data_IF_539201798237
#
_entry.id   IF_539201798237
#
_cell.length_a   1.000
_cell.length_b   1.000
_cell.length_c   1.000
_cell.angle_alpha   90.00
_cell.angle_beta   90.00
_cell.angle_gamma   90.00
#
_symmetry.space_group_name_H-M   'P 1'
#
loop_
_entity.id
_entity.type
_entity.pdbx_description
1 polymer ?
#
# COMPACT_ATOMS: atom_id res chain seq x y z
N UNK A 1 -24.57 17.69 6.11
CA UNK A 1 -24.61 17.33 4.31
C UNK A 1 -26.19 16.92 4.00
N UNK A 2 -26.25 15.53 3.92
CA UNK A 2 -27.46 14.85 3.46
C UNK A 2 -28.68 15.31 3.92
N UNK A 3 -28.72 16.05 4.87
CA UNK A 3 -29.78 16.46 5.57
C UNK A 3 -29.98 18.16 5.17
N UNK A 4 -29.15 18.98 4.86
CA UNK A 4 -29.12 20.29 4.94
C UNK A 4 -28.97 20.43 3.30
N UNK A 5 -28.20 19.31 2.51
CA UNK A 5 -28.06 19.30 1.29
C UNK A 5 -29.36 19.22 0.01
N UNK A 6 -30.45 18.42 0.56
CA UNK A 6 -30.98 17.96 -0.17
C UNK A 6 -31.13 16.90 -0.56
N UNK A 7 -29.95 15.78 -0.77
CA UNK A 7 -29.42 15.46 -1.49
C UNK A 7 -29.57 13.86 -1.20
N UNK A 8 -29.81 13.00 -1.62
CA UNK A 8 -29.82 11.42 -1.22
C UNK A 8 -28.49 11.08 -1.05
N UNK A 9 -28.28 10.39 -0.06
CA UNK A 9 -26.94 9.94 1.21
C UNK A 9 -25.97 9.48 0.22
N UNK A 10 -26.45 8.66 -0.75
CA UNK A 10 -25.31 7.76 -1.71
C UNK A 10 -24.70 8.93 -2.55
N UNK A 11 -25.50 10.42 -3.31
CA UNK A 11 -24.51 11.24 -4.13
C UNK A 11 -23.71 12.26 -3.06
N UNK A 12 -23.68 11.72 -1.84
CA UNK A 12 -22.88 13.05 -1.08
C UNK A 12 -21.84 11.87 -0.55
N UNK A 13 -21.60 10.31 -0.74
CA UNK A 13 -20.98 9.60 -0.33
C UNK A 13 -19.79 9.38 -1.75
N UNK A 14 -18.92 10.43 -1.46
CA UNK A 14 -17.16 10.30 -2.47
C UNK A 14 -16.18 9.50 -1.54
N UNK A 15 -15.21 8.42 -2.21
CA UNK A 15 -14.37 7.60 -1.46
C UNK A 15 -13.08 8.07 -1.67
N UNK A 16 -11.98 7.85 -0.83
CA UNK A 16 -10.92 8.42 -0.90
C UNK A 16 -10.90 9.87 -1.27
N UNK A 17 -9.79 10.12 -1.85
CA UNK A 17 -9.73 11.92 -1.98
C UNK A 17 -10.49 12.61 -1.66
N UNK A 18 -11.86 12.56 -3.00
CA UNK A 18 -13.09 13.00 -2.78
C UNK A 18 -13.67 13.30 -1.71
N UNK A 19 -13.75 12.32 -0.77
CA UNK A 19 -14.46 12.24 0.63
C UNK A 19 -13.40 13.45 1.47
N UNK A 20 -11.98 13.02 1.58
CA UNK A 20 -11.19 13.83 2.57
C UNK A 20 -11.04 15.55 1.70
N UNK A 21 -11.27 16.05 0.70
CA UNK A 21 -10.78 16.98 -0.07
C UNK A 21 -12.30 18.16 -0.23
N UNK A 22 -13.15 17.24 -0.59
CA UNK A 22 -14.35 17.94 -1.02
C UNK A 22 -15.73 17.63 0.07
N UNK A 23 -15.78 16.07 0.20
CA UNK A 23 -16.74 15.94 1.36
C UNK A 23 -16.66 16.53 2.38
N UNK A 24 -15.64 16.29 3.15
CA UNK A 24 -15.63 16.97 4.71
C UNK A 24 -14.95 18.20 4.73
N UNK A 25 -14.76 19.39 3.76
CA UNK A 25 -14.69 20.45 3.98
C UNK A 25 -15.97 21.07 3.50
N UNK A 26 -17.21 20.66 2.41
CA UNK A 26 -18.49 20.70 2.52
C UNK A 26 -19.27 20.77 4.03
N UNK A 27 -19.14 19.44 4.32
CA UNK A 27 -19.53 19.33 5.81
C UNK A 27 -19.17 20.77 6.95
N UNK A 28 -18.02 20.69 7.12
CA UNK A 28 -17.20 21.34 7.75
C UNK A 28 -17.78 23.10 8.02
N UNK A 29 -17.31 23.30 6.68
CA UNK A 29 -18.04 24.48 6.18
C UNK A 29 -19.87 24.77 6.64
N UNK A 30 -20.50 24.05 6.71
CA UNK A 30 -21.56 23.82 7.15
C UNK A 30 -21.97 23.51 8.93
N UNK A 31 -20.98 23.89 9.74
CA UNK A 31 -20.72 24.27 10.76
C UNK A 31 -20.96 25.23 11.50
N UNK A 32 -22.11 25.64 12.44
CA UNK A 32 -22.45 26.77 12.63
C UNK A 32 -21.45 27.42 13.72
N UNK A 33 -20.74 26.77 14.27
CA UNK A 33 -19.36 28.08 14.85
C UNK A 33 -18.42 27.22 14.80
N UNK A 34 -17.13 27.63 14.87
CA UNK A 34 -15.73 26.93 14.87
C UNK A 34 -15.29 26.72 13.57
N UNK A 35 -16.25 26.52 12.03
CA UNK A 35 -16.03 26.30 11.19
C UNK A 35 -14.20 26.31 10.70
N UNK A 36 -13.78 27.32 11.07
CA UNK A 36 -12.33 27.51 10.64
C UNK A 36 -11.19 26.69 11.24
N UNK A 37 -11.88 26.66 12.21
CA UNK A 37 -10.81 25.96 13.56
C UNK A 37 -10.79 24.55 13.29
N UNK A 38 -12.14 23.94 12.84
CA UNK A 38 -12.31 22.26 12.70
C UNK A 38 -11.29 21.62 11.13
N UNK A 39 -11.62 23.38 10.37
CA UNK A 39 -10.68 22.70 8.98
C UNK A 39 -9.48 22.42 9.48
N UNK A 40 -8.34 23.88 9.96
CA UNK A 40 -7.26 24.04 10.36
C UNK A 40 -6.89 22.19 10.61
N UNK A 41 -7.35 21.96 11.85
CA UNK A 41 -7.38 20.74 12.68
C UNK A 41 -7.49 19.28 12.07
N UNK A 42 -8.64 19.29 10.88
CA UNK A 42 -8.73 18.70 10.09
C UNK A 42 -7.34 18.48 8.84
N UNK A 43 -7.39 19.49 8.14
CA UNK A 43 -5.83 19.25 7.54
C UNK A 43 -4.75 18.47 8.06
N UNK A 44 -4.69 19.16 9.28
CA UNK A 44 -3.26 19.12 10.32
C UNK A 44 -3.44 17.96 10.11
N UNK A 45 -4.33 17.10 10.66
CA UNK A 45 -4.35 15.79 11.01
C UNK A 45 -4.15 14.83 9.97
N UNK A 46 -4.67 15.51 8.38
CA UNK A 46 -4.48 14.72 7.34
C UNK A 46 -2.63 14.83 7.16
N UNK A 47 -2.30 16.04 7.36
CA UNK A 47 -0.87 15.93 7.20
C UNK A 47 0.09 14.83 7.96
N UNK A 48 -0.32 15.34 9.39
CA UNK A 48 0.42 14.16 10.69
C UNK A 48 -0.14 13.16 9.98
N UNK A 49 -0.93 12.29 9.33
CA UNK A 49 -1.52 10.98 9.15
C UNK A 49 -0.35 10.98 7.98
N UNK A 50 -0.18 11.57 6.54
CA UNK A 50 0.35 11.04 5.87
C UNK A 50 1.77 11.02 5.78
N UNK A 51 2.11 11.76 6.95
CA UNK A 51 4.04 12.15 7.11
C UNK A 51 4.12 10.75 7.82
N UNK A 52 3.54 10.60 9.06
CA UNK A 52 3.71 8.97 9.82
C UNK A 52 3.71 8.17 8.97
N UNK A 53 2.82 7.75 7.70
CA UNK A 53 2.67 7.01 6.97
C UNK A 53 4.30 6.45 5.90
N UNK A 54 3.93 7.93 5.59
CA UNK A 54 5.47 8.04 4.48
C UNK A 54 7.15 7.60 5.66
N UNK A 55 7.08 8.12 6.63
CA UNK A 55 8.06 7.92 7.62
C UNK A 55 8.32 5.77 7.89
N UNK A 56 7.23 5.73 8.12
CA UNK A 56 7.63 4.47 8.04
C UNK A 56 7.77 3.08 6.56
N UNK A 57 7.00 3.92 5.55
CA UNK A 57 7.33 3.17 4.56
C UNK A 57 8.96 3.37 3.87
N UNK A 58 9.46 4.64 3.58
CA UNK A 58 10.94 4.93 3.66
C UNK A 58 11.96 4.41 4.96
N UNK A 59 11.05 4.36 6.16
CA UNK A 59 12.10 3.33 6.92
C UNK A 59 12.53 2.26 6.75
N UNK A 60 11.07 1.52 6.11
CA UNK A 60 11.24 -0.12 6.06
C UNK A 60 12.22 0.01 4.76
N UNK A 61 11.82 0.64 3.62
CA UNK A 61 12.50 0.49 2.36
C UNK A 61 14.53 0.50 2.70
N UNK A 62 14.31 1.36 3.30
CA UNK A 62 15.99 2.18 4.05
C UNK A 62 16.45 0.89 4.92
N UNK A 63 16.19 0.03 5.71
CA UNK A 63 16.53 -1.26 6.71
C UNK A 63 16.66 -2.32 5.24
N UNK A 64 15.67 -2.67 4.32
CA UNK A 64 16.11 -3.28 3.62
C UNK A 64 17.25 -3.23 2.58
N UNK A 65 17.57 -2.01 2.28
CA UNK A 65 18.65 -1.40 1.12
C UNK A 65 19.73 -1.63 1.92
N UNK A 66 19.73 -1.26 3.42
CA UNK A 66 20.68 -1.21 4.45
C UNK A 66 21.67 -2.87 4.61
N UNK A 67 20.69 -3.36 4.64
CA UNK A 67 21.07 -4.73 5.05
C UNK A 67 21.20 -6.04 3.42
N UNK A 68 20.75 -5.11 2.73
CA UNK A 68 21.17 -6.44 1.17
C UNK A 68 22.50 -5.10 0.85
N UNK A 69 22.74 -4.02 1.17
CA UNK A 69 23.56 -3.50 0.17
C UNK A 69 24.95 -2.59 1.52
N UNK A 70 24.47 -3.08 2.12
CA UNK A 70 25.79 -2.72 3.39
C UNK A 70 26.37 -1.17 3.74
N UNK A 71 24.83 -0.17 3.34
CA UNK A 71 25.28 1.30 2.93
C UNK A 71 24.82 1.92 4.22
N UNK A 72 25.25 3.20 4.35
CA UNK A 72 25.10 3.60 5.95
C UNK A 72 23.40 4.35 6.02
N UNK A 73 22.79 4.39 6.90
CA UNK A 73 21.25 4.41 7.24
C UNK A 73 21.42 6.14 6.41
N UNK A 74 22.27 7.05 6.43
CA UNK A 74 21.54 8.57 6.19
C UNK A 74 21.95 8.13 4.26
N UNK A 75 22.54 7.37 3.91
CA UNK A 75 22.97 7.49 2.32
C UNK A 75 21.14 6.74 1.77
N UNK A 76 20.73 5.47 2.43
CA UNK A 76 19.48 4.25 2.46
C UNK A 76 18.56 5.78 2.50
N UNK A 77 18.60 6.56 3.40
CA UNK A 77 17.00 7.50 3.33
C UNK A 77 17.10 8.75 2.67
N UNK A 78 18.32 9.10 1.99
CA UNK A 78 18.61 10.05 1.09
C UNK A 78 18.20 9.62 0.25
N UNK A 79 18.73 8.54 -0.64
CA UNK A 79 18.16 8.08 -1.71
C UNK A 79 16.59 7.52 -1.88
N UNK A 80 16.25 7.03 -0.96
CA UNK A 80 14.64 6.59 -1.07
C UNK A 80 13.78 8.15 -1.26
N UNK A 81 14.66 9.05 -0.60
CA UNK A 81 13.89 10.78 -0.37
C UNK A 81 13.81 10.91 -2.21
N UNK A 82 15.16 11.01 -2.23
CA UNK A 82 15.59 11.62 -3.98
C UNK A 82 14.19 10.56 -5.06
N UNK A 83 14.38 9.49 -4.89
CA UNK A 83 13.30 8.84 -5.77
C UNK A 83 12.18 9.10 -5.40
N UNK A 84 11.80 9.13 -4.31
CA UNK A 84 10.11 9.01 -3.92
C UNK A 84 9.78 10.59 -4.49
N UNK A 85 10.68 11.72 -4.39
CA UNK A 85 10.67 12.97 -5.44
C UNK A 85 10.68 13.20 -6.71
N UNK A 86 11.35 12.61 -7.43
CA UNK A 86 11.29 11.78 -8.69
C UNK A 86 10.15 11.22 -8.92
N UNK A 87 9.44 10.40 -8.50
CA UNK A 87 8.64 9.58 -8.62
C UNK A 87 7.36 10.35 -8.31
N UNK A 88 7.67 11.53 -7.14
CA UNK A 88 6.53 12.13 -7.14
C UNK A 88 6.01 13.41 -7.84
N UNK A 89 7.08 13.92 -8.87
CA UNK A 89 7.13 14.88 -9.89
C UNK A 89 5.88 14.52 -10.64
N UNK A 90 5.72 13.47 -11.49
CA UNK A 90 5.20 12.72 -12.28
C UNK A 90 3.75 12.95 -11.76
N UNK A 91 3.23 13.18 -10.01
CA UNK A 91 2.04 12.74 -9.81
C UNK A 91 1.32 14.25 -9.69
N UNK A 92 2.55 15.69 -10.06
CA UNK A 92 2.22 16.56 -9.56
C UNK A 92 1.46 17.46 -10.91
N UNK A 93 1.42 16.97 -11.85
CA UNK A 93 1.09 16.90 -13.64
C UNK A 93 -0.20 17.25 -13.41
N UNK A 94 -0.51 18.00 -14.98
CA UNK A 94 -2.51 18.21 -15.22
C UNK A 94 -3.51 17.09 -15.42
N UNK A 95 -2.82 16.11 -15.19
CA UNK A 95 -3.56 14.90 -15.19
C UNK A 95 -3.74 14.01 -13.92
N UNK A 96 -3.29 15.15 -12.39
CA UNK A 96 -2.54 14.11 -11.21
C UNK A 96 -3.82 13.46 -10.40
N UNK A 97 -5.08 13.51 -10.32
CA UNK A 97 -6.06 12.57 -9.82
C UNK A 97 -6.04 11.45 -10.97
N UNK A 98 -6.41 11.50 -11.73
CA UNK A 98 -5.96 10.48 -13.28
C UNK A 98 -4.78 9.41 -12.58
N UNK A 99 -3.80 9.82 -12.55
CA UNK A 99 -2.23 8.93 -12.52
C UNK A 99 -2.71 8.32 -11.10
N UNK A 100 -2.95 9.14 -10.22
CA UNK A 100 -2.47 8.30 -8.71
C UNK A 100 -4.08 7.42 -8.37
N UNK A 101 -5.51 7.66 -8.96
CA UNK A 101 -6.01 7.27 -8.85
C UNK A 101 -6.23 5.86 -9.42
N UNK A 102 -5.59 5.42 -10.78
CA UNK A 102 -5.43 4.34 -11.67
C UNK A 102 -3.95 3.29 -10.76
N UNK A 103 -3.05 4.32 -10.37
CA UNK A 103 -2.44 3.67 -9.98
C UNK A 103 -1.82 3.05 -8.32
N UNK A 104 -2.60 4.27 -7.45
CA UNK A 104 -3.44 3.41 -6.27
C UNK A 104 -4.14 2.48 -6.02
N UNK A 105 -4.87 2.26 -7.01
CA UNK A 105 -6.23 1.00 -7.28
C UNK A 105 -5.11 -0.02 -7.72
N UNK A 106 -3.97 -0.27 -8.84
CA UNK A 106 -3.28 -1.28 -9.21
C UNK A 106 -2.43 -1.93 -8.20
N UNK A 107 -1.58 -0.94 -7.71
CA UNK A 107 -0.46 -1.01 -6.08
C UNK A 107 -1.54 -1.64 -5.57
N UNK A 108 -2.58 -1.11 -4.54
CA UNK A 108 -2.69 -1.48 -3.42
C UNK A 108 -3.77 -2.82 -3.47
N UNK A 109 -4.58 -3.18 -4.49
CA UNK A 109 -5.67 -4.37 -5.21
C UNK A 109 -4.49 -5.57 -5.45
N UNK A 110 -3.67 -5.31 -6.41
CA UNK A 110 -2.87 -6.32 -7.33
C UNK A 110 -1.24 -6.29 -6.48
N UNK A 111 -0.71 -4.94 -6.34
CA UNK A 111 0.32 -5.14 -6.12
C UNK A 111 0.61 -5.60 -4.48
N UNK A 112 -0.07 -5.08 -3.17
CA UNK A 112 0.20 -5.61 -2.03
C UNK A 112 -0.41 -6.66 -1.99
N UNK A 113 -1.32 -7.10 -2.50
CA UNK A 113 -2.10 -8.31 -2.24
C UNK A 113 -1.57 -9.68 -2.68
N UNK A 114 -0.94 -9.53 -3.96
CA UNK A 114 0.24 -10.59 -4.66
C UNK A 114 1.04 -10.79 -3.27
N UNK A 115 1.87 -9.89 -3.38
CA UNK A 115 3.49 -9.55 -2.25
C UNK A 115 2.51 -10.50 -0.96
N UNK A 116 1.44 -10.41 -0.41
CA UNK A 116 0.80 -10.32 0.69
C UNK A 116 0.93 -12.21 0.53
N UNK A 117 0.26 -12.75 -0.39
CA UNK A 117 -0.32 -14.13 -1.25
C UNK A 117 0.97 -14.94 -1.33
N UNK A 118 2.21 -14.63 -1.83
CA UNK A 118 3.19 -15.04 -2.39
C UNK A 118 4.11 -15.28 -0.56
N UNK A 119 3.95 -14.10 0.44
CA UNK A 119 4.50 -14.55 1.62
C UNK A 119 3.82 -15.19 2.58
N UNK A 120 2.58 -15.26 2.12
CA UNK A 120 1.73 -16.62 2.71
C UNK A 120 2.44 -17.76 2.86
N UNK A 121 2.18 -18.16 1.14
CA UNK A 121 2.30 -18.99 -0.05
C UNK A 121 3.67 -19.72 0.80
N UNK A 122 4.52 -18.88 1.16
CA UNK A 122 6.15 -19.40 1.29
C UNK A 122 6.39 -19.41 2.65
N UNK A 123 5.62 -18.97 3.86
CA UNK A 123 5.70 -19.07 5.11
C UNK A 123 4.86 -20.33 5.56
N UNK A 124 3.36 -20.59 4.88
CA UNK A 124 3.04 -21.61 5.22
C UNK A 124 3.60 -22.83 4.57
N UNK A 125 3.98 -22.82 3.97
CA UNK A 125 4.56 -24.42 2.83
C UNK A 125 5.79 -24.16 2.60
N UNK A 126 6.37 -23.39 2.70
CA UNK A 126 7.89 -23.66 1.93
C UNK A 126 8.92 -23.68 3.17
N UNK A 127 7.81 -23.07 4.49
CA UNK A 127 8.81 -22.90 5.58
C UNK A 127 7.56 -23.63 6.31
N UNK A 128 8.44 -23.90 7.61
CA UNK A 128 7.94 -24.90 8.81
C UNK A 128 7.32 -23.68 9.37
N UNK A 129 6.27 -23.00 9.51
CA UNK A 129 4.93 -22.39 10.25
C UNK A 129 5.49 -22.70 11.88
N UNK A 130 5.48 -23.45 12.23
CA UNK A 130 5.67 -24.38 13.41
C UNK A 130 6.99 -23.77 14.52
N UNK A 131 8.69 -23.90 13.12
CA UNK A 131 9.47 -23.45 13.91
C UNK A 131 9.40 -21.85 14.04
N UNK A 132 8.82 -21.01 13.33
CA UNK A 132 8.37 -19.29 13.06
C UNK A 132 7.94 -19.40 14.53
N UNK A 133 6.20 -20.22 14.59
CA UNK A 133 5.82 -19.93 15.82
C UNK A 133 7.12 -19.90 17.33
N UNK A 134 7.75 -21.20 17.07
CA UNK A 134 8.34 -21.55 18.15
C UNK A 134 9.36 -20.52 18.83
N UNK A 135 10.19 -19.42 17.10
CA UNK A 135 11.10 -18.09 17.36
C UNK A 135 10.40 -17.30 18.39
N UNK A 136 8.89 -16.91 17.09
CA UNK A 136 8.35 -15.71 17.85
C UNK A 136 8.25 -16.09 19.47
N UNK A 137 7.63 -17.37 19.60
CA UNK A 137 7.60 -17.48 21.38
C UNK A 137 8.30 -17.74 22.41
N UNK A 138 9.16 -17.62 21.85
CA UNK A 138 10.69 -17.65 22.84
C UNK A 138 10.77 -15.94 23.07
N UNK A 139 10.79 -15.19 22.01
CA UNK A 139 11.44 -13.54 22.04
C UNK A 139 10.09 -13.04 22.32
N UNK A 140 8.86 -13.56 22.06
CA UNK A 140 7.16 -12.45 22.59
C UNK A 140 6.76 -12.81 23.80
N UNK A 141 6.18 -11.99 24.43
CA UNK A 141 5.70 -11.57 25.63
C UNK A 141 4.38 -12.73 25.87
N UNK A 142 3.60 -12.69 24.51
CA UNK A 142 2.60 -13.21 24.03
C UNK A 142 2.88 -14.36 23.16
N UNK A 143 2.90 -15.21 23.51
CA UNK A 143 2.46 -16.57 22.91
C UNK A 143 1.42 -17.00 21.78
N UNK A 144 2.02 -17.01 20.43
CA UNK A 144 1.11 -17.61 19.38
C UNK A 144 0.55 -19.03 19.35
N UNK A 145 -0.55 -19.30 19.31
CA UNK A 145 -1.25 -20.36 19.25
C UNK A 145 -1.05 -21.23 18.23
N UNK A 146 -1.64 -22.58 17.85
CA UNK A 146 -1.94 -23.06 16.68
C UNK A 146 -3.13 -22.68 15.60
N UNK A 147 -3.56 -21.69 15.86
CA UNK A 147 -4.58 -20.91 15.34
C UNK A 147 -3.43 -19.91 14.42
N UNK A 148 -2.69 -19.49 14.77
CA UNK A 148 -1.49 -19.30 13.85
C UNK A 148 -1.64 -20.00 12.04
N UNK A 149 -0.49 -20.53 12.62
CA UNK A 149 -0.21 -21.66 12.22
C UNK A 149 -1.29 -22.11 10.88
N UNK A 150 -3.06 -22.31 10.92
CA UNK A 150 -3.68 -22.67 10.57
C UNK A 150 -4.00 -21.08 9.63
N UNK A 151 -3.98 -20.34 10.52
CA UNK A 151 -4.34 -19.28 9.71
C UNK A 151 -3.37 -18.52 8.83
N UNK A 152 -1.76 -18.51 8.49
CA UNK A 152 -1.03 -18.37 7.82
C UNK A 152 -1.64 -19.51 6.22
N UNK A 153 -1.54 -20.81 6.70
CA UNK A 153 -1.10 -21.36 5.90
C UNK A 153 -2.60 -21.94 5.11
N UNK A 154 -3.51 -21.69 5.85
CA UNK A 154 -5.30 -21.56 4.92
C UNK A 154 -5.94 -20.74 4.87
N UNK A 155 -6.36 -19.80 5.95
CA UNK A 155 -7.38 -18.99 6.25
C UNK A 155 -6.52 -17.52 5.33
N UNK A 156 -6.17 -17.18 6.02
CA UNK A 156 -5.20 -15.87 5.14
C UNK A 156 -5.19 -16.20 3.52
N UNK A 157 -4.17 -16.75 3.01
CA UNK A 157 -4.11 -17.16 1.09
C UNK A 157 -5.66 -17.44 0.57
N UNK A 158 -6.35 -18.41 1.51
CA UNK A 158 -7.86 -18.60 1.05
C UNK A 158 -8.24 -17.08 0.51
N UNK A 159 -8.33 -16.31 1.84
CA UNK A 159 -9.08 -15.15 1.42
C UNK A 159 -8.55 -13.75 0.72
N UNK A 160 -6.83 -13.95 0.98
CA UNK A 160 -6.16 -12.94 -0.16
C UNK A 160 -6.68 -13.65 -2.22
N UNK A 161 -6.92 -14.88 -1.77
CA UNK A 161 -6.73 -15.60 -2.98
C UNK A 161 -8.28 -15.08 -4.11
N UNK A 162 -9.38 -15.17 -2.55
CA UNK A 162 -10.76 -14.95 -3.06
C UNK A 162 -10.84 -13.69 -3.56
N UNK A 163 -10.68 -12.64 -3.07
CA UNK A 163 -10.02 -11.26 -2.89
C UNK A 163 -9.69 -10.71 -4.54
N UNK A 164 -8.26 -11.33 -4.38
CA UNK A 164 -7.87 -11.34 -5.93
C UNK A 164 -8.74 -11.67 -6.78
N UNK A 165 -9.40 -12.85 -7.20
CA UNK A 165 -10.24 -13.76 -7.80
C UNK A 165 -11.48 -12.39 -8.33
N UNK A 166 -12.27 -12.03 -7.38
CA UNK A 166 -13.40 -11.25 -7.34
C UNK A 166 -12.72 -9.92 -7.79
N UNK A 167 -11.98 -9.32 -7.46
CA UNK A 167 -11.13 -8.14 -8.11
C UNK A 167 -11.21 -7.92 -9.47
N UNK A 168 -10.22 -9.41 -9.72
CA UNK A 168 -9.76 -9.65 -11.34
C UNK A 168 -11.23 -9.48 -12.25
N UNK A 169 -11.90 -10.36 -11.63
CA UNK A 169 -13.19 -10.69 -12.35
C UNK A 169 -13.96 -9.01 -12.74
N UNK A 170 -14.66 -8.64 -11.75
CA UNK A 170 -14.92 -7.04 -11.67
C UNK A 170 -13.89 -6.65 -12.55
N UNK A 171 -12.57 -6.15 -12.90
CA UNK A 171 -12.13 -5.66 -13.87
C UNK A 171 -12.15 -6.10 -14.88
N UNK A 172 -11.96 -7.35 -15.46
CA UNK A 172 -12.29 -7.70 -16.67
C UNK A 172 -13.99 -7.00 -17.30
N UNK A 173 -15.44 -6.99 -16.48
CA UNK A 173 -16.24 -7.01 -16.60
C UNK A 173 -16.34 -5.33 -16.80
N UNK A 174 -16.22 -4.78 -16.05
CA UNK A 174 -15.67 -3.15 -16.19
C UNK A 174 -14.37 -2.88 -15.69
N UNK A 175 -14.23 -1.60 -16.71
CA UNK A 175 -13.12 -0.65 -16.13
C UNK A 175 -13.10 -0.13 -15.60
N UNK A 176 -11.70 0.17 -14.55
CA UNK A 176 -12.29 1.13 -13.12
C UNK A 176 -12.36 2.49 -13.83
N UNK A 177 -13.28 2.70 -13.09
CA UNK A 177 -13.43 4.73 -12.92
C UNK A 177 -13.82 4.93 -14.39
N UNK A 178 -15.05 4.20 -14.85
CA UNK A 178 -15.01 4.25 -16.66
C UNK A 178 -14.08 4.47 -17.35
N UNK A 179 -12.68 4.44 -17.37
CA UNK A 179 -11.62 5.25 -18.11
C UNK A 179 -11.71 3.82 -19.51
N UNK A 180 -11.19 3.91 -20.67
CA UNK A 180 -10.48 3.07 -21.44
C UNK A 180 -9.66 2.28 -21.00
N UNK A 181 -10.37 1.17 -21.20
CA UNK A 181 -9.70 -0.26 -20.90
C UNK A 181 -8.49 -0.17 -21.35
N UNK A 182 -7.85 0.39 -22.44
CA UNK A 182 -6.46 0.29 -22.98
C UNK A 182 -5.48 1.10 -22.28
N UNK A 183 -5.87 2.21 -21.63
CA UNK A 183 -5.20 2.86 -20.94
C UNK A 183 -4.82 2.76 -19.35
N UNK A 184 -6.47 1.96 -18.85
CA UNK A 184 -5.91 1.41 -17.37
C UNK A 184 -5.29 0.34 -17.85
N UNK A 185 -5.87 -0.80 -18.49
CA UNK A 185 -4.75 -2.08 -18.46
C UNK A 185 -3.17 -1.71 -18.74
N UNK A 186 -2.66 -0.69 -19.33
CA UNK A 186 -1.71 -0.55 -19.87
C UNK A 186 -1.25 0.13 -18.59
N UNK A 187 -1.46 1.52 -18.30
CA UNK A 187 -0.92 2.05 -16.92
C UNK A 187 -0.49 1.13 -15.99
N UNK A 188 -2.01 -0.04 -15.28
CA UNK A 188 -1.64 -1.07 -14.08
C UNK A 188 -0.97 -1.95 -14.24
N UNK A 189 -1.20 -2.78 -15.13
CA UNK A 189 -0.48 -3.89 -15.53
C UNK A 189 1.04 -3.57 -15.72
N UNK A 190 1.49 -1.99 -16.61
CA UNK A 190 2.63 -1.62 -16.58
C UNK A 190 3.60 -1.09 -15.34
N UNK A 191 2.50 -0.49 -14.48
CA UNK A 191 3.35 -0.19 -12.97
C UNK A 191 3.62 -1.47 -12.15
N UNK A 192 2.37 -2.49 -11.82
CA UNK A 192 2.46 -3.80 -11.28
C UNK A 192 3.72 -4.35 -11.93
N UNK A 193 3.65 -4.64 -13.08
CA UNK A 193 5.03 -5.46 -14.11
C UNK A 193 6.74 -5.12 -13.79
N UNK A 194 6.61 -3.22 -13.96
CA UNK A 194 7.60 -2.46 -13.91
C UNK A 194 7.21 -2.67 -11.95
N UNK A 195 7.49 -2.50 -11.17
CA UNK A 195 7.92 -3.20 -9.33
C UNK A 195 8.34 -4.07 -9.50
N UNK A 196 7.63 -5.57 -10.16
CA UNK A 196 8.16 -6.56 -10.09
C UNK A 196 9.68 -6.53 -10.60
N UNK A 197 9.82 -6.56 -11.93
CA UNK A 197 10.77 -6.12 -12.43
C UNK A 197 11.73 -5.49 -11.70
N UNK A 198 11.89 -4.31 -11.12
CA UNK A 198 12.61 -3.42 -10.10
C UNK A 198 12.90 -4.65 -8.93
N UNK A 199 11.92 -4.98 -8.49
CA UNK A 199 12.32 -5.97 -7.18
C UNK A 199 13.13 -7.21 -7.30
N UNK A 200 13.07 -7.72 -8.57
CA UNK A 200 13.97 -9.16 -9.26
C UNK A 200 15.07 -8.82 -9.52
N UNK A 201 15.37 -7.57 -10.03
CA UNK A 201 16.83 -7.34 -10.63
C UNK A 201 18.12 -7.32 -9.59
N UNK A 202 17.42 -6.46 -8.56
CA UNK A 202 18.13 -6.00 -7.47
C UNK A 202 18.93 -7.18 -6.44
N UNK A 203 17.64 -8.19 -6.68
CA UNK A 203 17.64 -9.86 -5.76
C UNK A 203 18.95 -10.13 -6.51
N UNK A 204 18.71 -10.35 -7.76
CA UNK A 204 19.57 -11.39 -8.42
C UNK A 204 20.78 -11.09 -8.85
N UNK A 205 21.06 -9.70 -8.90
CA UNK A 205 22.13 -9.23 -9.63
C UNK A 205 22.90 -9.23 -7.92
N UNK A 206 22.49 -8.87 -7.32
CA UNK A 206 23.64 -8.53 -5.92
C UNK A 206 23.58 -9.79 -5.02
N UNK A 207 22.32 -11.02 -5.15
CA UNK A 207 23.00 -12.38 -4.66
C UNK A 207 24.15 -13.19 -4.72
N UNK A 208 24.48 -12.70 -5.64
CA UNK A 208 25.36 -13.83 -5.89
C UNK A 208 27.06 -12.76 -5.01
N UNK A 209 26.95 -11.86 -4.65
CA UNK A 209 28.34 -11.74 -3.98
C UNK A 209 27.95 -12.25 -2.35
N UNK A 210 26.65 -12.83 -1.84
CA UNK A 210 26.52 -12.77 -0.15
C UNK A 210 25.98 -13.65 0.35
N UNK A 211 26.27 -14.86 -0.40
CA UNK A 211 25.93 -16.13 0.14
C UNK A 211 27.16 -17.20 -0.21
N UNK A 212 28.01 -16.61 0.80
CA UNK A 212 29.25 -17.39 1.40
C UNK A 212 29.79 -16.62 2.54
N UNK A 213 28.94 -16.45 3.61
CA UNK A 213 30.18 -16.24 4.95
C UNK A 213 29.21 -16.19 6.25
N UNK A 214 28.56 -17.25 6.64
CA UNK A 214 28.07 -17.24 7.75
C UNK A 214 29.44 -17.80 8.50
N UNK A 215 30.49 -17.38 8.99
CA UNK A 215 31.12 -17.61 10.19
C UNK A 215 30.94 -17.28 11.63
#
# INVERSE_FOLDING_TARGET
MAQVSGQPFEKVITQGIGLAFVAYPNAINQLPFLNNLFGIIFFLALILAGVSSSISIIDAFSCSLKDKFGVSREQAVTFSCILGLLGGIVFTTRGELFWIDIVDHFISQYGLMTVGLVECLVIGWALTPKELRGHINHRSSIGLGIWWDIAIRFFTPLILSAILGITLYQEIIKPYGNYPRGITLLIGVGWFMATVVLAIIPSRVFSRNSFVKID
#
